data_IF_081445604943
#
_entry.id   IF_081445604943
#
_cell.length_a   1.000
_cell.length_b   1.000
_cell.length_c   1.000
_cell.angle_alpha   90.00
_cell.angle_beta   90.00
_cell.angle_gamma   90.00
#
_symmetry.space_group_name_H-M   'P 1'
#
loop_
_entity.id
_entity.type
_entity.pdbx_description
1 polymer ?
#
# COMPACT_ATOMS: atom_id res chain seq x y z
N UNK A 1 -7.26 92.65 -39.31
CA UNK A 1 -8.10 91.92 -40.04
C UNK A 1 -8.17 90.12 -39.66
N UNK A 2 -9.12 89.84 -39.10
CA UNK A 2 -9.29 88.76 -38.67
C UNK A 2 -9.69 87.54 -39.90
N UNK A 3 -9.21 86.41 -40.11
CA UNK A 3 -9.58 85.00 -40.33
C UNK A 3 -9.68 83.98 -39.54
N UNK A 4 -10.69 83.48 -39.80
CA UNK A 4 -11.43 82.56 -38.93
C UNK A 4 -11.32 81.31 -39.99
N UNK A 5 -11.27 79.88 -39.47
CA UNK A 5 -11.34 78.82 -40.52
C UNK A 5 -11.48 77.82 -39.43
N UNK A 6 -12.30 77.34 -39.66
CA UNK A 6 -13.70 76.25 -38.91
C UNK A 6 -12.52 75.05 -39.56
N UNK A 7 -12.55 74.42 -38.37
CA UNK A 7 -12.17 72.76 -38.73
C UNK A 7 -12.72 71.77 -38.13
N UNK A 8 -13.95 71.34 -37.92
CA UNK A 8 -15.01 70.43 -37.01
C UNK A 8 -14.25 69.00 -37.35
N UNK A 9 -13.95 68.96 -35.91
CA UNK A 9 -13.37 67.44 -35.55
C UNK A 9 -14.70 66.39 -35.56
N UNK A 10 -14.47 65.86 -36.41
CA UNK A 10 -14.68 64.21 -36.01
C UNK A 10 -14.81 63.74 -34.95
N UNK A 11 -15.49 63.34 -34.33
CA UNK A 11 -15.45 62.62 -33.20
C UNK A 11 -15.82 61.39 -33.50
N UNK A 12 -14.79 60.23 -33.36
CA UNK A 12 -14.78 58.72 -33.55
C UNK A 12 -15.91 58.14 -31.95
N UNK A 13 -17.17 57.85 -31.78
CA UNK A 13 -17.73 57.17 -30.87
C UNK A 13 -17.14 55.57 -30.53
N UNK A 14 -16.12 55.79 -29.74
CA UNK A 14 -15.55 54.34 -29.36
C UNK A 14 -16.79 53.30 -28.83
N UNK A 15 -17.27 52.23 -29.34
CA UNK A 15 -17.95 51.44 -28.79
C UNK A 15 -17.52 50.46 -27.71
N UNK A 16 -17.50 50.50 -26.20
CA UNK A 16 -16.74 49.90 -25.52
C UNK A 16 -17.39 48.50 -25.19
N UNK A 17 -17.15 47.57 -25.66
CA UNK A 17 -17.73 46.42 -25.68
C UNK A 17 -17.30 45.59 -24.27
N UNK A 18 -17.71 46.19 -23.24
CA UNK A 18 -17.64 44.84 -21.65
C UNK A 18 -18.17 43.90 -22.06
N UNK A 19 -16.77 43.11 -22.41
CA UNK A 19 -16.31 41.69 -22.32
C UNK A 19 -17.06 40.96 -21.38
N UNK A 20 -18.70 40.83 -20.53
CA UNK A 20 -18.63 39.82 -19.33
C UNK A 20 -17.45 38.58 -19.21
N UNK A 21 -16.41 38.39 -19.19
CA UNK A 21 -15.59 37.34 -18.78
C UNK A 21 -16.66 36.68 -17.73
N UNK A 22 -18.10 35.52 -18.31
CA UNK A 22 -18.54 34.55 -17.80
C UNK A 22 -17.43 33.84 -16.93
N UNK A 23 -17.13 33.40 -15.61
CA UNK A 23 -16.60 32.47 -15.23
C UNK A 23 -16.74 31.05 -15.78
N UNK A 24 -15.89 30.75 -16.87
CA UNK A 24 -16.06 29.14 -17.15
C UNK A 24 -15.58 28.26 -16.29
N UNK A 25 -16.64 27.90 -15.66
CA UNK A 25 -16.46 26.45 -14.94
C UNK A 25 -16.20 25.29 -15.59
N UNK A 26 -14.76 25.58 -15.38
CA UNK A 26 -14.03 24.33 -16.09
C UNK A 26 -14.64 23.01 -14.77
N UNK A 27 -15.97 22.42 -15.71
CA UNK A 27 -16.22 21.07 -15.22
C UNK A 27 -14.66 19.82 -15.20
N UNK A 28 -14.57 20.19 -13.98
CA UNK A 28 -13.16 19.22 -13.63
C UNK A 28 -12.98 18.05 -14.10
N UNK A 29 -12.35 17.35 -14.49
CA UNK A 29 -12.60 15.77 -15.40
C UNK A 29 -13.52 14.45 -14.75
N UNK A 30 -14.23 14.59 -13.81
CA UNK A 30 -15.07 14.17 -12.80
C UNK A 30 -15.56 13.00 -12.78
N UNK A 31 -16.09 13.66 -14.76
CA UNK A 31 -17.75 12.58 -14.56
C UNK A 31 -17.46 11.14 -15.37
N UNK A 32 -16.44 10.54 -15.25
CA UNK A 32 -16.46 9.34 -16.07
C UNK A 32 -15.74 8.06 -16.19
N UNK A 33 -15.39 8.13 -14.03
CA UNK A 33 -15.41 6.64 -13.64
C UNK A 33 -16.38 6.06 -13.36
N UNK A 34 -16.78 4.78 -14.16
CA UNK A 34 -17.91 4.00 -13.48
C UNK A 34 -17.87 4.02 -11.93
N UNK A 35 -19.06 3.94 -11.67
CA UNK A 35 -19.64 3.58 -10.05
C UNK A 35 -19.16 2.41 -9.42
N UNK A 36 -18.27 1.98 -8.55
CA UNK A 36 -18.67 0.60 -8.09
C UNK A 36 -19.46 0.44 -7.37
N UNK A 37 -20.40 -0.80 -8.28
CA UNK A 37 -21.87 -1.31 -7.82
C UNK A 37 -22.04 -2.25 -6.71
N UNK A 38 -21.04 -3.14 -6.81
CA UNK A 38 -21.06 -3.96 -6.00
C UNK A 38 -19.40 -4.58 -5.45
N UNK A 39 -19.06 -3.75 -4.50
CA UNK A 39 -17.80 -3.93 -3.84
C UNK A 39 -17.50 -5.28 -2.69
N UNK A 40 -16.22 -5.74 -3.29
CA UNK A 40 -16.03 -6.76 -2.50
C UNK A 40 -15.69 -6.41 -0.87
N UNK A 41 -16.40 -7.11 -0.34
CA UNK A 41 -16.04 -7.56 1.04
C UNK A 41 -14.58 -7.92 1.72
N UNK A 42 -13.62 -6.86 2.08
CA UNK A 42 -12.10 -7.63 2.24
C UNK A 42 -12.49 -7.89 4.32
N UNK A 43 -12.22 -9.20 4.72
CA UNK A 43 -12.35 -9.73 5.99
C UNK A 43 -11.09 -9.62 6.72
N UNK A 44 -11.25 -9.45 8.37
CA UNK A 44 -9.91 -9.81 8.95
C UNK A 44 -9.60 -11.58 8.95
N UNK A 45 -8.62 -12.02 8.75
CA UNK A 45 -7.98 -13.04 8.74
C UNK A 45 -8.86 -14.72 9.04
N UNK A 46 -9.36 -14.04 10.32
CA UNK A 46 -9.83 -15.10 11.15
C UNK A 46 -11.53 -15.50 11.00
N UNK A 47 -11.97 -14.26 9.94
CA UNK A 47 -13.57 -14.46 9.56
C UNK A 47 -13.93 -14.84 8.52
N UNK A 48 -12.40 -15.39 7.94
CA UNK A 48 -12.43 -15.88 6.44
C UNK A 48 -13.04 -17.40 6.47
N UNK A 49 -13.68 -18.38 5.65
CA UNK A 49 -14.28 -19.45 6.00
C UNK A 49 -12.58 -20.02 5.36
N UNK A 50 -12.50 -21.75 6.17
CA UNK A 50 -11.96 -22.64 6.03
C UNK A 50 -11.39 -22.63 4.64
N UNK A 51 -12.65 -22.68 3.16
CA UNK A 51 -12.63 -22.36 2.01
C UNK A 51 -11.75 -21.28 1.53
N UNK A 52 -11.89 -19.92 1.66
CA UNK A 52 -11.29 -18.80 2.04
C UNK A 52 -10.01 -19.13 2.04
N UNK A 53 -9.39 -19.56 3.21
CA UNK A 53 -8.29 -19.68 3.48
C UNK A 53 -7.06 -20.64 2.83
N UNK A 54 -8.07 -21.63 2.85
CA UNK A 54 -7.04 -22.65 1.63
C UNK A 54 -6.92 -22.58 0.13
N UNK A 55 -8.08 -21.82 -0.53
CA UNK A 55 -7.43 -21.10 -1.31
C UNK A 55 -7.07 -20.05 -1.32
N UNK A 56 -6.77 -19.45 -0.51
CA UNK A 56 -5.46 -18.36 -0.56
C UNK A 56 -4.25 -18.93 -0.45
N UNK A 57 -3.74 -19.50 0.61
CA UNK A 57 -2.98 -20.35 0.80
C UNK A 57 -2.29 -21.20 -0.42
N UNK A 58 -3.51 -21.66 -1.28
CA UNK A 58 -2.81 -22.51 -3.06
C UNK A 58 -2.84 -21.21 -3.73
N UNK A 59 -3.25 -20.03 -3.93
CA UNK A 59 -3.15 -19.49 -4.83
C UNK A 59 -1.86 -18.44 -4.67
N UNK A 60 -0.83 -18.67 -3.64
CA UNK A 60 0.05 -18.27 -2.96
C UNK A 60 0.97 -18.93 -3.61
N UNK A 61 0.90 -20.30 -3.37
CA UNK A 61 1.95 -21.17 -3.84
C UNK A 61 1.70 -21.03 -5.28
N UNK A 62 0.94 -21.17 -6.05
CA UNK A 62 0.62 -20.95 -7.33
C UNK A 62 1.18 -19.96 -7.80
N UNK A 63 1.43 -18.68 -7.23
CA UNK A 63 2.67 -17.60 -8.08
C UNK A 63 3.57 -17.98 -8.05
N UNK A 64 4.25 -18.86 -6.94
CA UNK A 64 5.87 -19.36 -7.06
C UNK A 64 5.72 -20.45 -7.93
N UNK A 65 4.88 -21.12 -9.40
CA UNK A 65 5.05 -21.72 -10.10
C UNK A 65 4.73 -20.51 -11.64
N UNK A 66 3.87 -19.77 -11.43
CA UNK A 66 4.00 -18.55 -12.91
C UNK A 66 5.64 -18.01 -13.74
N UNK A 67 5.41 -17.89 -14.48
CA UNK A 67 6.76 -17.32 -14.71
C UNK A 67 6.83 -15.91 -14.68
N UNK A 68 7.61 -14.49 -14.21
CA UNK A 68 7.72 -13.37 -14.20
C UNK A 68 6.67 -12.90 -15.13
N UNK A 69 6.03 -12.10 -14.51
CA UNK A 69 5.10 -10.90 -15.80
C UNK A 69 5.78 -10.06 -16.39
N UNK A 70 7.23 -9.09 -15.75
CA UNK A 70 7.94 -8.31 -16.18
C UNK A 70 9.13 -8.57 -16.25
N UNK A 71 9.44 -10.49 -17.00
CA UNK A 71 10.41 -10.95 -17.48
C UNK A 71 11.09 -11.26 -16.84
N UNK A 72 11.71 -11.00 -15.84
CA UNK A 72 13.04 -11.44 -14.63
C UNK A 72 13.22 -12.95 -15.07
N UNK A 73 13.97 -13.74 -14.20
CA UNK A 73 14.57 -15.24 -14.68
C UNK A 73 14.21 -15.65 -13.03
N UNK A 74 13.33 -14.75 -12.49
CA UNK A 74 12.29 -15.41 -11.06
C UNK A 74 10.50 -15.40 -11.69
N UNK A 75 10.31 -15.83 -10.48
CA UNK A 75 8.40 -16.13 -10.69
C UNK A 75 7.58 -15.07 -10.31
N UNK A 76 6.47 -15.32 -10.92
CA UNK A 76 5.83 -13.98 -10.49
C UNK A 76 5.57 -13.54 -8.81
N UNK A 77 5.59 -14.22 -8.36
CA UNK A 77 5.51 -14.02 -6.72
C UNK A 77 6.35 -13.22 -6.11
N UNK A 78 7.80 -13.85 -6.79
CA UNK A 78 8.98 -12.74 -6.70
C UNK A 78 8.78 -11.19 -7.43
N UNK A 79 7.94 -11.14 -8.47
CA UNK A 79 8.26 -9.62 -9.43
C UNK A 79 7.51 -8.60 -8.45
N UNK A 80 6.73 -9.50 -6.83
CA UNK A 80 5.97 -8.35 -6.05
C UNK A 80 7.48 -7.33 -5.26
N UNK A 81 8.34 -8.90 -4.94
CA UNK A 81 9.60 -8.66 -3.92
C UNK A 81 10.49 -7.91 -4.46
N UNK A 82 10.41 -7.67 -5.91
CA UNK A 82 11.32 -7.13 -6.72
C UNK A 82 10.96 -6.22 -6.97
N UNK A 83 10.11 -5.52 -7.49
CA UNK A 83 9.29 -4.10 -7.64
C UNK A 83 9.00 -3.48 -6.13
N UNK A 84 8.63 -3.75 -4.86
CA UNK A 84 8.82 -2.97 -3.75
C UNK A 84 10.56 -2.71 -3.84
N UNK A 85 11.20 -3.27 -3.78
CA UNK A 85 12.68 -3.25 -3.12
C UNK A 85 13.02 -1.84 -4.54
N UNK A 86 12.95 -2.39 -5.99
CA UNK A 86 13.56 -0.96 -6.51
C UNK A 86 13.00 0.35 -6.19
N UNK A 87 11.55 0.59 -5.56
CA UNK A 87 10.97 1.65 -5.71
C UNK A 87 11.11 2.27 -4.52
N UNK A 88 11.52 1.67 -3.22
CA UNK A 88 11.49 1.93 -2.03
C UNK A 88 11.50 2.95 -0.86
N UNK A 89 12.87 3.39 -1.96
CA UNK A 89 13.07 4.71 -1.91
C UNK A 89 11.97 6.15 -2.67
N UNK A 90 11.09 5.76 -3.16
CA UNK A 90 10.36 6.80 -3.73
C UNK A 90 8.81 6.60 -3.13
N UNK A 91 8.64 5.39 -2.27
CA UNK A 91 6.84 4.91 -1.39
C UNK A 91 7.34 5.42 -0.23
N UNK A 92 8.46 4.89 0.41
CA UNK A 92 8.24 5.05 2.20
C UNK A 92 9.22 6.21 2.60
N UNK A 93 10.76 6.38 2.32
CA UNK A 93 11.71 6.90 3.09
C UNK A 93 12.27 7.91 1.79
N UNK A 94 12.09 9.09 1.37
CA UNK A 94 12.88 10.10 0.89
C UNK A 94 13.81 11.17 1.07
N UNK A 95 15.33 11.08 1.53
CA UNK A 95 15.80 12.05 2.11
C UNK A 95 15.40 12.16 3.75
N UNK A 96 14.91 10.80 4.28
CA UNK A 96 14.79 10.57 5.83
C UNK A 96 13.35 11.23 6.05
N UNK A 97 12.60 11.59 5.13
CA UNK A 97 11.13 11.81 5.26
C UNK A 97 10.25 11.03 4.91
N UNK A 98 9.04 10.62 5.55
CA UNK A 98 8.33 9.48 5.22
C UNK A 98 7.25 10.20 3.55
N UNK A 99 6.85 9.45 2.83
CA UNK A 99 6.85 10.07 1.96
C UNK A 99 5.29 9.95 1.65
N UNK A 100 4.35 10.49 1.11
CA UNK A 100 3.07 10.59 1.16
C UNK A 100 2.22 9.47 0.40
N UNK A 101 3.29 9.02 -0.45
CA UNK A 101 2.92 8.33 -1.85
C UNK A 101 2.86 6.18 -0.37
N UNK A 102 3.05 6.48 -0.24
CA UNK A 102 3.23 5.22 1.51
C UNK A 102 1.66 4.26 0.81
N UNK A 103 0.98 5.17 1.21
CA UNK A 103 -0.38 5.01 1.48
C UNK A 103 -1.26 4.58 0.24
N UNK A 104 -1.11 5.31 -1.21
CA UNK A 104 -2.08 4.82 -2.12
C UNK A 104 -1.19 3.67 -2.88
N UNK A 105 0.70 4.05 -2.93
CA UNK A 105 1.16 2.92 -3.15
C UNK A 105 1.07 1.76 -2.89
N UNK A 106 0.53 0.89 -1.75
CA UNK A 106 0.47 0.11 -1.22
C UNK A 106 -1.15 -0.42 -1.28
N UNK A 107 -1.94 0.42 -1.23
CA UNK A 107 -3.41 0.12 -1.67
C UNK A 107 -2.93 -0.87 -2.92
N UNK A 108 -2.77 0.13 -4.15
CA UNK A 108 -2.89 -0.28 -5.50
C UNK A 108 -1.81 -1.86 -5.80
N UNK A 109 -0.97 -1.59 -4.87
CA UNK A 109 -0.39 -2.77 -4.76
C UNK A 109 -0.71 -4.19 -4.24
N UNK A 110 -1.48 -4.43 -3.11
CA UNK A 110 -2.26 -4.68 -3.09
C UNK A 110 -3.49 -5.63 -3.35
N UNK A 111 -4.07 -4.30 -4.80
CA UNK A 111 -5.14 -4.58 -5.73
C UNK A 111 -4.73 -5.73 -6.99
N UNK A 112 -2.93 -5.14 -7.10
CA UNK A 112 -2.59 -6.32 -8.04
C UNK A 112 -2.24 -7.76 -7.38
N UNK A 113 -1.76 -7.62 -6.16
CA UNK A 113 -1.47 -9.09 -5.82
C UNK A 113 -3.25 -9.79 -6.16
N UNK A 114 -4.19 -8.99 -5.20
CA UNK A 114 -5.12 -9.73 -5.42
C UNK A 114 -5.82 -10.25 -6.71
N UNK A 115 -5.49 -9.64 -7.89
CA UNK A 115 -5.57 -9.85 -8.89
C UNK A 115 -5.13 -11.33 -9.34
N UNK A 116 -3.59 -11.23 -9.25
CA UNK A 116 -3.03 -12.46 -9.15
C UNK A 116 -3.15 -13.58 -8.53
N UNK A 117 -3.57 -13.60 -7.32
CA UNK A 117 -4.24 -14.39 -6.34
C UNK A 117 -5.10 -14.75 -7.07
N UNK A 118 -6.50 -14.63 -7.59
CA UNK A 118 -7.64 -15.01 -8.42
C UNK A 118 -7.05 -15.50 -9.75
N UNK A 119 -6.23 -15.11 -10.40
CA UNK A 119 -5.48 -15.79 -11.62
C UNK A 119 -5.35 -17.22 -11.33
N UNK A 120 -4.81 -16.94 -9.94
CA UNK A 120 -4.43 -18.62 -9.34
C UNK A 120 -5.34 -19.18 -8.45
N UNK A 121 -6.89 -18.95 -8.83
CA UNK A 121 -8.05 -19.54 -8.34
C UNK A 121 -8.66 -18.82 -6.87
N UNK A 122 -8.23 -18.19 -6.50
CA UNK A 122 -8.31 -17.32 -5.13
C UNK A 122 -9.74 -16.84 -5.20
N UNK A 123 -10.73 -17.86 -4.32
CA UNK A 123 -12.60 -16.90 -4.46
C UNK A 123 -12.54 -15.90 -3.74
N UNK A 124 -11.79 -15.56 -2.50
CA UNK A 124 -11.94 -14.04 -1.60
C UNK A 124 -11.71 -13.31 -1.81
N UNK A 125 -11.76 -11.76 -1.02
CA UNK A 125 -11.34 -10.61 -1.38
C UNK A 125 -10.00 -10.62 -0.70
N UNK A 126 -9.13 -9.48 -0.58
CA UNK A 126 -7.40 -9.81 -0.18
C UNK A 126 -7.81 -9.75 1.56
N UNK A 127 -7.79 -10.38 2.46
CA UNK A 127 -7.95 -10.00 3.61
C UNK A 127 -6.80 -9.45 4.18
N UNK A 128 -7.37 -8.99 5.48
CA UNK A 128 -6.49 -8.24 6.56
C UNK A 128 -6.17 -8.91 7.66
N UNK A 129 -4.85 -8.65 8.26
CA UNK A 129 -4.37 -8.83 9.67
C UNK A 129 -4.77 -7.86 10.84
N UNK A 130 -5.85 -7.96 11.54
CA UNK A 130 -6.34 -7.24 12.69
C UNK A 130 -5.23 -7.34 13.92
N UNK A 131 -3.95 -6.75 14.05
CA UNK A 131 -3.05 -7.29 14.64
C UNK A 131 -3.59 -6.81 16.21
N UNK A 132 -4.54 -5.76 16.26
CA UNK A 132 -4.80 -5.06 17.57
C UNK A 132 -5.87 -5.88 18.22
N UNK A 133 -6.46 -7.27 17.91
CA UNK A 133 -7.34 -7.88 18.70
C UNK A 133 -6.37 -9.04 19.54
N UNK A 134 -5.28 -9.20 18.94
CA UNK A 134 -4.14 -10.29 19.03
C UNK A 134 -2.97 -9.51 20.08
N UNK A 135 -3.04 -7.98 21.08
CA UNK A 135 -1.85 -7.00 21.87
C UNK A 135 -1.34 -7.98 23.01
N UNK A 136 -2.67 -8.71 23.51
CA UNK A 136 -1.85 -9.37 24.53
C UNK A 136 -1.24 -10.59 24.86
N UNK A 137 -1.48 -11.27 23.32
CA UNK A 137 -1.43 -12.49 22.98
C UNK A 137 -0.62 -12.66 21.68
N UNK A 138 0.32 -11.70 21.33
CA UNK A 138 0.57 -11.36 19.97
C UNK A 138 1.34 -12.59 18.53
N UNK A 139 1.63 -13.52 19.36
CA UNK A 139 2.46 -14.49 18.88
C UNK A 139 1.50 -15.74 18.80
N UNK A 140 0.14 -15.80 18.71
CA UNK A 140 -0.71 -16.65 18.82
C UNK A 140 -2.01 -16.14 18.15
N UNK A 141 -1.85 -15.11 17.40
CA UNK A 141 -2.70 -14.67 16.56
C UNK A 141 -3.02 -15.50 15.41
N UNK A 142 -4.37 -15.99 15.41
CA UNK A 142 -4.27 -17.04 14.24
C UNK A 142 -3.68 -17.10 12.72
N UNK A 143 -3.45 -15.91 12.49
CA UNK A 143 -2.84 -15.79 11.00
C UNK A 143 -1.31 -16.36 10.94
N UNK A 144 -0.31 -16.18 12.55
CA UNK A 144 0.72 -16.52 13.23
C UNK A 144 0.71 -17.95 13.01
N UNK A 145 -0.17 -18.92 13.35
CA UNK A 145 -0.59 -20.06 14.00
C UNK A 145 -0.18 -21.01 12.35
N UNK A 146 -0.21 -22.58 12.78
CA UNK A 146 -0.15 -23.45 11.66
C UNK A 146 -1.39 -23.93 10.79
N UNK A 147 -1.47 -24.02 10.13
CA UNK A 147 -2.49 -24.94 9.23
C UNK A 147 -3.70 -25.60 9.60
N UNK A 148 -4.56 -25.63 9.60
CA UNK A 148 -5.13 -25.01 8.53
C UNK A 148 -5.13 -23.46 8.57
N UNK A 149 -5.11 -23.16 9.79
CA UNK A 149 -5.90 -21.76 10.21
C UNK A 149 -4.91 -20.16 9.53
N UNK A 150 -3.70 -20.61 9.98
CA UNK A 150 -2.61 -19.45 9.70
C UNK A 150 -1.61 -20.34 8.59
N UNK A 151 -0.62 -18.87 8.11
CA UNK A 151 0.66 -18.72 7.04
C UNK A 151 1.53 -19.20 7.72
N UNK A 152 1.66 -19.66 9.02
CA UNK A 152 2.25 -20.72 9.62
C UNK A 152 3.57 -19.65 10.68
N UNK A 153 4.24 -20.62 11.40
CA UNK A 153 4.63 -19.95 12.45
C UNK A 153 6.04 -19.39 12.62
N UNK A 154 6.63 -19.15 13.44
CA UNK A 154 7.91 -18.52 13.93
C UNK A 154 8.98 -19.30 13.00
N UNK A 155 10.36 -18.79 12.88
CA UNK A 155 11.21 -19.60 12.14
C UNK A 155 12.07 -20.10 13.33
N UNK A 156 12.54 -21.85 13.18
CA UNK A 156 13.13 -22.47 13.91
C UNK A 156 14.59 -22.31 13.69
N UNK A 157 15.69 -22.48 14.65
CA UNK A 157 17.46 -22.72 14.05
C UNK A 157 17.16 -23.92 13.75
N UNK A 158 17.11 -24.16 12.53
CA UNK A 158 17.34 -25.80 11.61
C UNK A 158 18.66 -25.13 11.15
N UNK A 159 19.20 -26.70 10.97
CA UNK A 159 20.45 -26.93 10.06
C UNK A 159 20.48 -27.03 8.49
N UNK A 160 18.80 -27.22 8.52
CA UNK A 160 18.16 -26.74 6.87
C UNK A 160 18.18 -25.10 6.53
N UNK A 161 18.40 -24.36 7.46
CA UNK A 161 18.30 -23.16 7.20
C UNK A 161 19.75 -22.28 6.75
N UNK A 162 19.55 -22.07 5.36
CA UNK A 162 20.71 -21.45 4.37
C UNK A 162 20.71 -20.07 5.07
N UNK A 163 22.36 -20.05 5.41
CA UNK A 163 22.58 -18.94 5.82
C UNK A 163 22.34 -17.63 5.39
N UNK A 164 22.38 -16.75 6.11
CA UNK A 164 21.89 -15.09 5.73
C UNK A 164 23.04 -14.56 7.01
N UNK A 165 23.71 -13.58 6.54
CA UNK A 165 24.96 -13.42 7.10
C UNK A 165 24.99 -12.62 8.19
N UNK A 166 23.72 -12.08 8.07
CA UNK A 166 23.41 -11.15 9.79
C UNK A 166 22.51 -11.33 10.44
N UNK A 167 21.55 -12.71 10.45
CA UNK A 167 20.83 -13.08 11.43
C UNK A 167 21.22 -14.57 11.83
N UNK A 168 20.39 -14.69 12.84
CA UNK A 168 20.54 -15.93 13.59
C UNK A 168 19.44 -17.08 12.35
N UNK A 169 19.57 -18.01 11.83
CA UNK A 169 19.03 -18.97 10.77
C UNK A 169 18.13 -19.40 11.40
N UNK A 170 16.64 -18.43 11.05
CA UNK A 170 15.26 -18.70 11.68
C UNK A 170 14.75 -18.90 10.67
N UNK A 171 14.80 -19.88 10.02
CA UNK A 171 13.67 -20.38 9.17
C UNK A 171 12.18 -21.20 9.52
N UNK A 172 11.01 -20.68 8.94
CA UNK A 172 9.64 -21.57 8.96
C UNK A 172 9.76 -22.66 8.69
N UNK A 173 10.20 -23.09 9.64
CA UNK A 173 10.20 -24.96 9.03
C UNK A 173 9.16 -26.15 9.14
N UNK A 174 7.89 -25.36 9.38
CA UNK A 174 6.14 -25.92 9.26
C UNK A 174 5.40 -24.89 8.59
N UNK A 175 4.38 -25.18 8.34
CA UNK A 175 3.21 -24.74 7.66
C UNK A 175 3.28 -24.95 6.18
N UNK A 176 2.33 -24.00 5.61
CA UNK A 176 2.07 -24.39 4.32
C UNK A 176 3.43 -23.43 3.11
N UNK A 177 4.27 -22.28 4.00
CA UNK A 177 5.27 -22.07 3.69
C UNK A 177 6.61 -22.70 3.86
N UNK A 178 7.09 -23.48 5.21
CA UNK A 178 8.05 -24.10 4.70
C UNK A 178 8.82 -24.31 4.02
N UNK A 179 8.35 -24.51 2.43
CA UNK A 179 8.76 -25.08 1.31
C UNK A 179 9.21 -23.94 0.72
N UNK A 180 8.65 -22.69 0.97
CA UNK A 180 9.08 -21.36 0.06
C UNK A 180 10.67 -21.13 -0.02
N UNK A 181 10.44 -20.45 -1.07
CA UNK A 181 11.95 -20.27 -1.51
C UNK A 181 12.36 -18.88 -2.04
N UNK A 182 12.18 -17.96 -1.34
CA UNK A 182 12.30 -16.67 -2.01
C UNK A 182 13.52 -16.22 -2.96
N UNK A 183 13.81 -15.57 -3.77
CA UNK A 183 14.58 -15.03 -4.39
C UNK A 183 15.50 -13.74 -4.40
N UNK A 184 15.01 -13.07 -3.14
CA UNK A 184 15.65 -12.12 -2.80
C UNK A 184 16.19 -11.91 -1.60
N UNK A 185 17.19 -11.63 -1.04
CA UNK A 185 17.94 -11.31 0.76
C UNK A 185 18.93 -10.07 -0.04
N UNK A 186 19.47 -10.20 1.65
CA UNK A 186 20.26 -9.19 1.85
C UNK A 186 21.71 -9.47 1.00
N UNK A 187 22.15 -11.07 0.99
CA UNK A 187 23.26 -11.61 -0.15
C UNK A 187 22.64 -11.54 -1.81
N UNK A 188 21.74 -10.47 -2.27
CA UNK A 188 21.27 -10.85 -3.54
C UNK A 188 20.50 -11.34 -3.66
N UNK A 189 20.22 -12.08 -5.08
CA UNK A 189 19.27 -12.77 -5.93
C UNK A 189 19.83 -14.11 -5.50
N UNK A 190 19.52 -14.91 -4.79
CA UNK A 190 19.54 -16.45 -4.48
C UNK A 190 18.28 -16.96 -3.54
N UNK A 191 17.68 -18.00 -4.40
CA UNK A 191 17.10 -18.88 -3.35
C UNK A 191 16.85 -18.94 -1.93
N UNK A 192 16.10 -18.88 -1.24
CA UNK A 192 16.77 -18.84 0.25
C UNK A 192 15.24 -19.39 1.18
N UNK A 193 15.24 -20.23 2.28
CA UNK A 193 14.26 -20.45 3.20
C UNK A 193 13.35 -19.09 3.62
N UNK A 194 12.24 -19.15 3.29
CA UNK A 194 11.53 -17.44 4.47
C UNK A 194 11.98 -18.01 5.86
N UNK A 195 12.58 -16.75 6.07
CA UNK A 195 12.94 -16.27 7.48
C UNK A 195 12.13 -15.42 8.32
N UNK A 196 11.43 -16.09 9.56
CA UNK A 196 10.58 -14.99 10.51
C UNK A 196 11.38 -15.22 11.84
N UNK A 197 11.59 -14.13 12.61
CA UNK A 197 12.19 -14.50 13.82
C UNK A 197 11.09 -13.16 15.11
N UNK A 198 9.85 -14.31 15.59
CA UNK A 198 8.72 -13.50 16.46
C UNK A 198 10.19 -13.53 17.63
N UNK A 199 9.90 -12.37 18.38
CA UNK A 199 10.41 -12.12 19.34
C UNK A 199 11.38 -11.45 19.35
N UNK A 200 12.81 -11.99 18.31
CA UNK A 200 14.24 -11.66 18.05
C UNK A 200 14.09 -9.89 18.58
N UNK A 201 13.11 -8.81 18.15
CA UNK A 201 13.38 -7.63 18.38
C UNK A 201 12.80 -7.01 19.70
N UNK A 202 11.72 -7.76 19.96
CA UNK A 202 11.12 -7.81 21.32
C UNK A 202 10.21 -8.85 22.15
N UNK A 203 10.12 -9.40 23.19
CA UNK A 203 9.43 -10.63 23.90
C UNK A 203 8.01 -10.39 23.81
N UNK A 204 7.58 -9.24 23.39
CA UNK A 204 5.90 -8.34 23.48
C UNK A 204 5.49 -8.69 22.01
N UNK A 205 6.48 -8.79 20.72
CA UNK A 205 6.61 -8.37 19.52
C UNK A 205 5.82 -7.10 18.99
N UNK A 206 6.34 -5.99 20.21
CA UNK A 206 6.54 -4.49 19.89
C UNK A 206 4.69 -4.25 20.61
N UNK A 207 4.16 -5.21 20.86
CA UNK A 207 2.58 -5.01 20.87
C UNK A 207 1.95 -3.47 21.42
N UNK A 208 2.93 -2.69 22.31
CA UNK A 208 2.66 -1.26 23.06
C UNK A 208 2.54 -0.75 21.72
N UNK A 209 3.00 -0.86 20.20
CA UNK A 209 2.92 0.24 19.26
C UNK A 209 1.93 0.12 18.54
N UNK A 210 0.89 -1.18 18.91
CA UNK A 210 -0.51 -1.20 17.78
C UNK A 210 -1.41 -1.43 18.78
N UNK A 211 -1.91 -1.18 20.17
CA UNK A 211 -2.80 -1.47 20.33
C UNK A 211 -3.92 -0.62 20.36
N UNK A 212 -5.06 -1.18 20.18
CA UNK A 212 -6.10 -0.34 19.77
C UNK A 212 -6.23 1.61 20.69
N UNK A 213 -5.70 1.60 21.58
CA UNK A 213 -5.31 3.06 22.16
C UNK A 213 -4.58 4.05 21.46
N UNK A 214 -3.28 3.14 20.76
CA UNK A 214 -2.76 3.50 19.82
C UNK A 214 -2.79 4.27 18.40
N UNK A 215 -3.94 2.88 17.99
CA UNK A 215 -4.55 3.11 16.81
C UNK A 215 -5.48 4.10 16.04
N UNK A 216 -6.27 4.11 17.93
CA UNK A 216 -7.14 5.32 18.08
C UNK A 216 -6.72 6.93 18.01
N UNK A 217 -5.63 7.19 18.84
CA UNK A 217 -4.70 8.09 18.72
C UNK A 217 -4.39 8.60 17.03
N UNK A 218 -4.12 7.45 16.62
CA UNK A 218 -3.64 7.81 14.88
C UNK A 218 -4.99 8.39 13.76
N UNK A 219 -6.15 7.31 14.43
CA UNK A 219 -7.28 7.98 13.68
C UNK A 219 -7.62 9.43 13.55
N UNK A 220 -7.29 9.77 15.00
CA UNK A 220 -7.53 11.23 15.67
C UNK A 220 -6.88 12.50 15.03
N UNK A 221 -5.43 11.60 14.06
CA UNK A 221 -4.88 12.80 13.37
C UNK A 221 -5.48 13.43 12.30
N UNK A 222 -5.34 14.54 12.47
CA UNK A 222 -6.02 15.46 11.18
C UNK A 222 -5.19 15.82 10.36
N UNK A 223 -5.77 15.89 9.35
CA UNK A 223 -4.88 15.66 8.26
C UNK A 223 -3.92 14.55 7.58
N UNK A 224 -4.01 14.28 6.36
CA UNK A 224 -3.18 13.45 5.89
C UNK A 224 -1.10 13.67 6.30
N UNK A 225 -0.96 14.69 6.16
CA UNK A 225 0.22 15.12 6.15
C UNK A 225 0.91 14.33 7.47
N UNK A 226 0.30 14.54 8.42
CA UNK A 226 0.40 13.60 9.59
C UNK A 226 0.15 12.52 9.89
N UNK A 227 -1.02 11.88 9.77
CA UNK A 227 -1.65 10.44 9.20
C UNK A 227 -0.87 9.72 8.87
N UNK A 228 -0.60 9.60 7.86
CA UNK A 228 0.28 8.89 6.81
C UNK A 228 1.88 8.30 7.84
N UNK A 229 2.40 9.46 8.03
CA UNK A 229 3.66 9.23 8.65
C UNK A 229 3.88 8.61 10.34
N UNK A 230 2.30 8.99 10.78
CA UNK A 230 2.42 8.72 12.28
C UNK A 230 1.55 6.98 12.10
N UNK A 231 1.10 6.68 11.15
CA UNK A 231 0.86 5.11 10.63
C UNK A 231 2.11 4.42 10.35
N UNK A 232 2.60 4.58 9.58
CA UNK A 232 4.29 4.76 9.04
C UNK A 232 4.73 3.51 10.18
N UNK A 233 5.20 5.20 10.69
CA UNK A 233 6.10 4.69 11.73
C UNK A 233 5.97 4.21 13.24
N UNK A 234 4.23 4.28 13.16
CA UNK A 234 3.69 3.30 14.73
C UNK A 234 3.62 1.86 13.99
N UNK A 235 2.48 1.51 14.09
CA UNK A 235 1.66 0.02 13.71
C UNK A 235 2.37 -0.78 12.84
N UNK A 236 2.91 0.03 11.37
CA UNK A 236 3.92 -0.40 10.44
C UNK A 236 5.06 -1.12 10.44
N UNK A 237 5.91 -0.10 10.77
CA UNK A 237 7.14 -0.15 11.16
C UNK A 237 7.55 -1.29 12.22
N UNK A 238 6.53 -0.85 13.36
CA UNK A 238 6.31 -2.31 14.40
C UNK A 238 6.02 -3.58 14.23
N UNK A 239 5.24 -3.95 13.31
CA UNK A 239 4.21 -4.94 12.64
C UNK A 239 6.30 -5.28 11.47
N UNK A 240 6.56 -4.95 11.30
CA UNK A 240 8.05 -5.36 10.21
C UNK A 240 9.22 -5.22 10.65
N UNK A 241 8.92 -4.99 12.36
CA UNK A 241 10.11 -5.14 12.77
C UNK A 241 9.72 -6.77 14.11
N UNK A 242 8.75 -6.80 14.24
CA UNK A 242 8.29 -7.94 15.18
C UNK A 242 7.65 -9.35 14.83
N UNK A 243 7.55 -9.28 13.29
CA UNK A 243 7.67 -10.52 12.69
C UNK A 243 9.03 -10.83 12.24
N UNK A 244 9.78 -9.86 12.23
CA UNK A 244 11.53 -10.52 12.35
C UNK A 244 11.93 -11.13 11.01
N UNK A 245 13.46 -11.17 10.59
CA UNK A 245 13.70 -12.06 10.02
C UNK A 245 13.37 -11.45 8.19
N UNK A 246 12.67 -11.72 7.18
CA UNK A 246 12.91 -11.26 6.06
C UNK A 246 11.92 -9.77 5.99
N UNK A 247 10.97 -10.13 6.81
CA UNK A 247 9.69 -8.72 7.60
C UNK A 247 10.62 -7.91 7.56
N UNK A 248 11.34 -7.14 8.10
CA UNK A 248 11.76 -5.96 8.05
C UNK A 248 12.55 -4.90 7.41
N UNK A 249 12.72 -5.93 6.09
CA UNK A 249 13.70 -5.77 5.08
C UNK A 249 13.18 -4.83 3.93
N UNK A 250 13.63 -4.46 2.52
CA UNK A 250 12.94 -3.70 1.21
C UNK A 250 12.57 -5.41 0.69
N UNK A 251 12.81 -6.47 1.10
CA UNK A 251 12.12 -7.55 0.06
C UNK A 251 10.88 -8.17 1.36
N UNK A 252 10.33 -7.16 2.29
CA UNK A 252 9.10 -7.73 2.84
C UNK A 252 8.01 -9.05 2.53
N UNK A 253 7.77 -8.19 1.12
CA UNK A 253 7.09 -9.34 0.42
C UNK A 253 7.02 -10.61 0.31
N UNK A 254 8.98 -11.15 -0.01
CA UNK A 254 8.96 -12.60 0.68
C UNK A 254 8.01 -13.18 1.45
N UNK A 255 7.63 -12.56 2.25
CA UNK A 255 6.66 -12.82 3.68
C UNK A 255 5.50 -13.02 3.06
N UNK A 256 4.36 -14.00 2.54
CA UNK A 256 2.75 -14.06 2.44
C UNK A 256 2.62 -13.12 3.43
N UNK A 257 2.76 -12.73 4.80
CA UNK A 257 2.03 -11.57 5.79
C UNK A 257 2.27 -10.52 5.39
N UNK A 258 2.86 -9.89 4.56
CA UNK A 258 2.92 -8.80 3.55
C UNK A 258 1.43 -8.25 3.39
N UNK A 259 1.06 -9.07 2.74
CA UNK A 259 0.00 -7.90 1.43
C UNK A 259 -1.42 -8.49 2.65
N UNK A 260 -1.13 -9.71 3.54
CA UNK A 260 -2.75 -9.48 5.29
C UNK A 260 -2.00 -8.11 5.73
N UNK A 261 -0.67 -7.89 5.72
CA UNK A 261 -0.61 -6.92 7.19
C UNK A 261 -0.60 -5.37 6.40
N UNK A 262 -0.25 -5.17 5.15
CA UNK A 262 -1.09 -3.54 4.62
C UNK A 262 -1.83 -3.82 4.34
N UNK A 263 -3.31 -4.62 3.63
CA UNK A 263 -4.56 -4.80 4.15
C UNK A 263 -4.66 -4.01 4.84
N UNK A 264 -4.03 -4.19 6.78
CA UNK A 264 -4.85 -3.63 7.70
C UNK A 264 -4.45 -2.39 7.85
N UNK A 265 -3.02 -1.74 7.27
CA UNK A 265 -2.77 -0.52 7.02
C UNK A 265 -3.22 0.47 5.48
N UNK A 266 -4.19 -0.14 4.91
CA UNK A 266 -5.53 0.02 4.33
C UNK A 266 -6.73 0.24 4.89
N UNK A 267 -6.57 -0.41 5.39
CA UNK A 267 -8.21 -0.90 6.07
C UNK A 267 -7.97 1.17 7.01
N UNK A 268 -7.12 0.63 8.02
CA UNK A 268 -6.94 1.89 8.33
C UNK A 268 -7.42 3.35 7.86
N UNK A 269 -6.20 3.56 6.88
CA UNK A 269 -6.69 4.72 6.03
C UNK A 269 -7.80 4.75 5.36
N UNK A 270 -8.93 3.83 4.79
CA UNK A 270 -9.95 3.90 4.56
C UNK A 270 -11.08 4.03 5.50
N UNK A 271 -10.62 3.92 6.94
CA UNK A 271 -11.44 4.23 8.03
C UNK A 271 -11.12 5.78 8.24
N UNK A 272 -10.25 6.16 8.32
CA UNK A 272 -9.97 7.69 8.60
C UNK A 272 -10.46 8.32 7.30
N UNK A 273 -10.36 7.91 6.22
CA UNK A 273 -11.36 8.94 5.25
C UNK A 273 -12.91 8.15 5.60
N UNK A 274 -13.29 7.50 5.99
CA UNK A 274 -14.72 7.26 6.11
C UNK A 274 -15.13 8.36 7.16
N UNK A 275 -14.50 8.78 8.41
CA UNK A 275 -14.86 9.98 9.57
C UNK A 275 -15.55 11.07 9.16
N UNK A 276 -14.46 11.53 7.95
CA UNK A 276 -15.03 12.86 7.54
C UNK A 276 -14.83 12.93 5.63
N UNK A 277 -15.66 11.72 5.06
CA UNK A 277 -15.73 11.50 3.72
C UNK A 277 -15.94 12.52 2.95
N UNK A 278 -16.53 13.76 2.95
CA UNK A 278 -16.19 14.84 2.18
C UNK A 278 -15.16 15.63 2.14
N UNK A 279 -14.37 15.71 3.08
CA UNK A 279 -13.26 16.71 2.93
C UNK A 279 -11.82 15.70 3.36
N UNK A 280 -11.51 13.90 3.40
CA UNK A 280 -10.65 13.90 3.55
C UNK A 280 -10.83 11.99 2.33
N UNK A 281 -11.77 12.07 1.89
CA UNK A 281 -11.60 11.33 0.68
C UNK A 281 -10.44 11.27 -0.06
N UNK A 282 -9.91 12.72 -0.73
CA UNK A 282 -9.12 13.27 -1.60
C UNK A 282 -8.35 13.89 -1.16
N UNK A 283 -7.82 14.33 0.44
CA UNK A 283 -7.06 14.90 1.18
C UNK A 283 -5.40 13.84 1.00
N UNK A 284 -5.05 14.43 0.60
CA UNK A 284 -3.02 13.87 -0.16
C UNK A 284 -2.36 15.20 -0.18
N UNK A 285 -1.20 14.88 1.22
CA UNK A 285 -0.82 16.25 1.87
C UNK A 285 0.73 15.72 2.19
N UNK A 286 1.72 16.59 2.21
CA UNK A 286 2.71 15.63 2.37
C UNK A 286 3.96 15.85 1.74
N UNK A 287 5.16 14.66 1.89
CA UNK A 287 6.42 14.96 1.00
C UNK A 287 6.03 13.81 0.05
N UNK A 288 6.55 14.72 -1.13
CA UNK A 288 7.02 13.43 -2.49
C UNK A 288 8.10 13.76 -2.90
N UNK A 289 8.49 12.60 -3.99
CA UNK A 289 9.70 12.93 -4.27
C UNK A 289 9.45 11.90 -5.71
N UNK A 290 9.38 13.69 -6.92
CA UNK A 290 8.92 12.80 -7.94
C UNK A 290 10.66 12.61 -8.99
N UNK A 291 10.49 11.56 -9.79
CA UNK A 291 11.50 11.26 -10.27
C UNK A 291 12.04 12.50 -11.09
N UNK A 292 11.55 13.13 -11.92
CA UNK A 292 11.84 14.40 -12.07
C UNK A 292 12.35 15.56 -11.25
N UNK A 293 12.34 15.74 -10.09
CA UNK A 293 13.06 16.17 -9.16
C UNK A 293 14.15 15.64 -8.23
N UNK A 294 15.20 15.98 -8.27
CA UNK A 294 16.37 15.80 -7.93
C UNK A 294 16.17 16.49 -6.03
N UNK A 295 15.06 16.77 -5.74
CA UNK A 295 14.34 17.56 -4.34
C UNK A 295 13.28 16.86 -4.08
N UNK A 296 12.66 16.95 -2.59
CA UNK A 296 11.44 16.93 -1.62
C UNK A 296 10.78 17.66 -2.37
N UNK A 297 9.58 17.40 -2.79
CA UNK A 297 8.62 18.23 -2.96
C UNK A 297 6.83 18.36 -2.27
N UNK A 298 5.94 19.35 -2.59
CA UNK A 298 4.83 18.55 -2.19
C UNK A 298 3.93 17.84 -2.66
N UNK A 299 3.44 16.92 -2.10
CA UNK A 299 3.12 15.57 -2.73
C UNK A 299 1.23 16.58 -3.34
N UNK A 300 1.05 15.84 -4.46
CA UNK A 300 -0.44 16.44 -5.54
C UNK A 300 -1.03 14.93 -5.54
N UNK A 301 -2.18 14.94 -5.73
CA UNK A 301 -3.19 13.80 -6.38
C UNK A 301 -2.73 13.48 -7.87
N UNK A 302 -2.61 14.20 -8.56
CA UNK A 302 -1.45 14.12 -9.75
C UNK A 302 -0.49 13.05 -10.30
N UNK A 303 0.21 13.17 -8.48
CA UNK A 303 1.62 12.05 -8.69
C UNK A 303 1.30 10.67 -9.16
N UNK A 304 2.71 10.27 -10.13
CA UNK A 304 2.65 8.75 -10.52
C UNK A 304 2.96 8.04 -9.23
N UNK A 305 1.72 6.56 -9.25
CA UNK A 305 2.20 5.72 -8.67
C UNK A 305 2.96 4.48 -9.64
N UNK A 306 4.27 4.30 -9.87
CA UNK A 306 4.57 3.43 -10.36
C UNK A 306 4.54 1.86 -9.78
N UNK A 307 4.43 1.14 -10.90
CA UNK A 307 4.34 -0.40 -10.80
C UNK A 307 5.54 -1.51 -11.33
N UNK A 308 6.72 -0.16 -12.51
CA UNK A 308 7.77 -1.07 -12.92
C UNK A 308 7.26 -2.34 -13.66
N UNK A 309 6.10 -2.02 -14.29
CA UNK A 309 5.89 -3.34 -15.38
C UNK A 309 4.68 -4.10 -14.83
N UNK A 310 4.94 -4.50 -13.57
CA UNK A 310 3.91 -5.25 -13.01
C UNK A 310 2.50 -4.70 -13.53
N UNK A 311 2.04 -3.79 -13.31
CA UNK A 311 0.57 -3.06 -13.75
C UNK A 311 1.12 -1.73 -13.93
N UNK A 312 0.07 -1.20 -14.91
CA UNK A 312 0.15 0.14 -15.43
C UNK A 312 0.03 1.01 -14.46
N UNK A 313 1.05 1.72 -14.34
CA UNK A 313 1.13 3.34 -13.93
C UNK A 313 -0.14 4.06 -13.33
N UNK A 314 -0.58 4.37 -12.42
CA UNK A 314 -1.58 5.65 -12.57
C UNK A 314 -1.50 7.20 -11.34
N UNK A 315 -2.52 7.61 -11.58
CA UNK A 315 -2.06 8.91 -10.35
C UNK A 315 -2.85 8.21 -9.49
N UNK A 316 -2.09 9.25 -8.68
CA UNK A 316 -2.76 8.90 -6.90
C UNK A 316 -4.10 9.07 -7.03
N UNK A 317 -4.96 10.04 -7.70
CA UNK A 317 -6.10 10.35 -7.93
C UNK A 317 -7.03 9.29 -7.91
N UNK A 318 -6.82 7.93 -9.25
CA UNK A 318 -7.07 7.52 -9.45
C UNK A 318 -7.23 6.26 -8.02
N UNK A 319 -6.64 6.19 -7.13
CA UNK A 319 -6.11 5.09 -5.71
C UNK A 319 -6.92 6.12 -4.22
N UNK A 320 -7.61 7.12 -4.24
CA UNK A 320 -8.24 7.82 -3.39
C UNK A 320 -9.55 7.13 -2.63
N UNK A 321 -10.03 7.11 -3.76
CA UNK A 321 -11.53 5.87 -3.19
C UNK A 321 -11.45 4.34 -3.92
N UNK A 322 -11.74 3.71 -2.70
CA UNK A 322 -11.56 2.08 -2.91
C UNK A 322 -13.04 1.99 -4.11
N UNK A 323 -14.08 2.36 -4.27
CA UNK A 323 -15.38 2.63 -4.86
C UNK A 323 -15.26 3.18 -6.36
N UNK A 324 -14.16 4.01 -6.84
CA UNK A 324 -14.19 4.80 -7.87
C UNK A 324 -14.24 3.31 -9.34
N UNK A 325 -14.43 2.75 -8.79
CA UNK A 325 -14.66 1.56 -10.30
C UNK A 325 -13.30 0.87 -10.60
N UNK A 326 -12.39 1.67 -10.68
CA UNK A 326 -10.89 1.07 -10.45
C UNK A 326 -10.93 0.45 -9.49
N UNK A 327 -11.39 0.74 -8.45
CA UNK A 327 -11.05 0.08 -7.04
C UNK A 327 -12.25 -0.09 -6.70
N UNK A 328 -12.62 -1.33 -6.28
CA UNK A 328 -14.28 -1.68 -6.42
C UNK A 328 -14.35 -3.07 -4.99
N UNK A 329 -14.32 -2.29 -3.73
CA UNK A 329 -13.80 -3.07 -2.29
C UNK A 329 -14.22 -2.06 -1.38
N UNK A 330 -14.81 -2.74 0.01
CA UNK A 330 -14.64 -1.93 1.65
C UNK A 330 -14.18 -2.92 2.27
N UNK A 331 -14.16 -2.86 3.24
CA UNK A 331 -13.80 -3.45 4.85
C UNK A 331 -15.05 -3.64 5.47
N UNK A 332 -14.74 -4.82 6.33
CA UNK A 332 -15.36 -5.26 7.17
C UNK A 332 -15.85 -4.38 8.57
N UNK A 333 -16.43 -3.80 9.25
CA UNK A 333 -16.55 -3.15 10.02
C UNK A 333 -16.28 -4.09 11.65
#
# INVERSE_FOLDING_TARGET
MRFHVNTKLLTLRAVTFLLFCAPSLSLSPRQNQPKCENPVVRKEWNKLSPEERDSYIKAVSCLTTKPSKIKLPTTLYDDFTWVHQQIFDEVHIGSNRVLAQFLPWHRYFGLIYETALKDCGYIGALPYWDWTLYTSDPIHSPILTAPPIGLGPDGTTSRSCVYNPNLPPKCVASGPFAGLRPMYSTGGTRAHSLHRCYTCSSPTMLSHQYTPGVVNRIQDIRGFADFGPALFSGPHQAIHEAVGGDFPRVFSPNDPLFFPHHAQIDRLWWKWQQTDLEHRLFQYEGFSQPLSENRLSGARTSDRVRMLGLAMDLNVIDLMDTQNGRLCYIYED
#
